data_IF_699664557538
#
_entry.id   IF_699664557538
#
_cell.length_a   1.000
_cell.length_b   1.000
_cell.length_c   1.000
_cell.angle_alpha   90.00
_cell.angle_beta   90.00
_cell.angle_gamma   90.00
#
_symmetry.space_group_name_H-M   'P 1'
#
loop_
_entity.id
_entity.type
_entity.pdbx_description
1 polymer ?
#
# COMPACT_ATOMS: atom_id res chain seq x y z
N UNK A 1 28.61 18.69 -8.34
CA UNK A 1 29.04 17.43 -7.02
C UNK A 1 28.07 18.15 -5.72
N UNK A 2 27.08 16.79 -5.84
CA UNK A 2 26.27 16.75 -4.87
C UNK A 2 25.74 15.50 -5.16
N UNK A 3 26.07 13.85 -5.68
CA UNK A 3 26.03 13.04 -4.71
C UNK A 3 24.90 11.87 -4.83
N UNK A 4 24.98 11.19 -5.15
CA UNK A 4 24.32 9.66 -4.97
C UNK A 4 23.86 9.54 -3.47
N UNK A 5 22.18 9.41 -3.37
CA UNK A 5 21.51 8.52 -2.63
C UNK A 5 20.60 8.23 -3.36
N UNK A 6 20.71 6.62 -3.24
CA UNK A 6 19.56 5.89 -3.78
C UNK A 6 18.52 6.02 -2.39
N UNK A 7 17.89 6.90 -2.33
CA UNK A 7 16.59 7.50 -1.42
C UNK A 7 15.58 5.81 -1.82
N UNK A 8 16.06 4.86 -1.12
CA UNK A 8 14.95 3.97 -0.08
C UNK A 8 14.19 4.80 0.84
N UNK A 9 13.31 5.22 0.02
CA UNK A 9 12.44 6.19 1.27
C UNK A 9 12.54 4.77 2.60
N UNK A 10 12.99 5.75 3.84
CA UNK A 10 13.09 4.85 4.92
C UNK A 10 12.24 4.83 5.64
N UNK A 11 11.21 5.66 5.57
CA UNK A 11 9.83 5.72 6.13
C UNK A 11 8.52 5.91 5.38
N UNK A 12 7.21 4.88 5.79
CA UNK A 12 6.58 5.12 4.97
C UNK A 12 6.20 6.77 4.25
N UNK A 13 5.17 7.27 3.12
CA UNK A 13 4.54 8.01 2.79
C UNK A 13 4.05 8.62 4.39
N UNK A 14 4.15 9.97 4.41
CA UNK A 14 3.01 10.70 5.35
C UNK A 14 1.31 10.52 4.96
N UNK A 15 0.60 10.44 5.58
CA UNK A 15 -1.09 10.26 5.53
C UNK A 15 -0.99 11.83 5.01
N UNK A 16 -2.46 11.78 4.01
CA UNK A 16 -3.03 12.92 3.75
C UNK A 16 -4.07 14.13 4.41
N UNK A 17 -4.29 15.19 4.41
CA UNK A 17 -4.76 15.83 5.13
C UNK A 17 -6.38 15.20 5.30
N UNK A 18 -7.05 15.28 5.97
CA UNK A 18 -8.51 14.76 6.74
C UNK A 18 -9.27 15.51 5.32
N UNK A 19 -9.92 14.70 4.93
CA UNK A 19 -11.38 16.05 4.53
C UNK A 19 -10.94 16.03 2.84
N UNK A 20 -9.86 16.07 2.39
CA UNK A 20 -9.22 16.29 1.20
C UNK A 20 -9.60 14.73 0.00
N UNK A 21 -11.17 14.36 0.32
CA UNK A 21 -11.12 13.35 -0.43
C UNK A 21 -12.67 12.91 -0.24
N UNK A 22 -13.97 13.00 -1.22
CA UNK A 22 -15.35 12.76 -1.11
C UNK A 22 -15.94 11.71 -0.35
N UNK A 23 -15.21 10.57 -0.09
CA UNK A 23 -16.53 9.57 0.15
C UNK A 23 -17.14 8.83 -0.19
N UNK A 24 -17.44 9.37 -1.58
CA UNK A 24 -18.42 8.76 -2.62
C UNK A 24 -18.00 7.76 -3.76
N UNK A 25 -16.52 7.47 -3.44
CA UNK A 25 -15.45 6.46 -4.92
C UNK A 25 -15.26 7.82 -5.97
N UNK A 26 -14.99 8.83 -5.92
CA UNK A 26 -13.91 10.05 -7.03
C UNK A 26 -12.63 9.25 -7.14
N UNK A 27 -12.71 9.12 -8.29
CA UNK A 27 -11.38 8.73 -9.02
C UNK A 27 -10.03 9.17 -8.94
N UNK A 28 -10.61 10.87 -8.14
CA UNK A 28 -9.20 11.97 -7.67
C UNK A 28 -8.86 11.77 -6.44
N UNK A 29 -9.33 10.73 -5.50
CA UNK A 29 -9.41 10.67 -4.07
C UNK A 29 -7.94 10.69 -3.72
N UNK A 30 -7.85 11.32 -2.70
CA UNK A 30 -5.88 11.84 -2.31
C UNK A 30 -5.41 10.42 -1.83
N UNK A 31 -6.50 9.81 -0.64
CA UNK A 31 -6.49 8.57 0.00
C UNK A 31 -6.15 7.79 -1.21
N UNK A 32 -6.64 7.30 -2.42
CA UNK A 32 -6.14 6.38 -3.68
C UNK A 32 -5.09 6.58 -3.37
N UNK A 33 -4.20 7.87 -3.92
CA UNK A 33 -2.43 7.86 -4.54
C UNK A 33 -2.01 7.56 -3.09
N UNK A 34 -2.14 8.03 -2.10
CA UNK A 34 -1.49 7.69 -0.68
C UNK A 34 -1.20 6.39 -0.60
N UNK A 35 -2.53 5.32 -0.70
CA UNK A 35 -2.79 4.18 -0.55
C UNK A 35 -1.65 3.29 -1.87
N UNK A 36 -1.33 3.75 -2.99
CA UNK A 36 -0.73 3.50 -3.93
C UNK A 36 0.92 3.73 -3.76
N UNK A 37 1.48 4.90 -3.17
CA UNK A 37 2.35 5.74 -2.73
C UNK A 37 3.05 4.05 -1.47
N UNK A 38 1.85 4.00 -0.53
CA UNK A 38 1.94 2.87 0.86
C UNK A 38 2.45 1.71 0.19
N UNK A 39 1.70 0.92 -0.65
CA UNK A 39 1.63 0.29 -1.55
C UNK A 39 2.91 0.21 -2.09
N UNK A 40 3.73 0.66 -2.81
CA UNK A 40 4.89 0.54 -3.53
C UNK A 40 6.09 0.66 -2.67
N UNK A 41 5.67 1.68 -1.64
CA UNK A 41 6.94 1.31 -0.59
C UNK A 41 7.37 0.21 0.02
N UNK A 42 6.24 -0.18 0.76
CA UNK A 42 6.84 -1.52 1.30
C UNK A 42 6.89 -2.70 0.42
N UNK A 43 5.98 -3.01 -0.88
CA UNK A 43 6.69 -3.75 -1.94
C UNK A 43 8.36 -3.38 -2.24
N UNK A 44 8.63 -2.44 -2.52
CA UNK A 44 10.28 -1.87 -3.14
C UNK A 44 11.07 -2.50 -1.90
N UNK A 45 10.54 -2.59 -0.66
CA UNK A 45 10.86 -2.99 0.83
C UNK A 45 11.49 -4.97 0.26
N UNK A 46 10.87 -5.58 -0.22
CA UNK A 46 10.92 -7.23 -0.61
C UNK A 46 12.17 -7.49 -1.56
N UNK A 47 12.67 -8.13 -1.20
CA UNK A 47 13.65 -9.43 -2.36
C UNK A 47 12.59 -9.83 -3.09
N UNK A 48 12.56 -9.95 -4.49
CA UNK A 48 12.56 -11.20 -4.82
C UNK A 48 11.73 -12.40 -4.59
N UNK A 49 12.26 -12.90 -3.47
CA UNK A 49 12.06 -14.11 -2.54
C UNK A 49 11.12 -13.60 -1.56
N UNK A 50 10.14 -13.42 -1.47
CA UNK A 50 9.14 -13.07 0.05
C UNK A 50 8.29 -14.41 0.09
N UNK A 51 8.42 -14.95 1.48
CA UNK A 51 7.61 -15.82 1.73
C UNK A 51 6.51 -15.15 2.29
N UNK A 52 5.02 -16.03 2.13
CA UNK A 52 3.74 -15.76 2.68
C UNK A 52 3.89 -15.21 3.77
N UNK A 53 4.40 -15.20 4.38
CA UNK A 53 4.30 -14.92 6.08
C UNK A 53 4.87 -13.45 5.89
N UNK A 54 6.31 -13.56 4.87
CA UNK A 54 6.33 -12.03 4.80
C UNK A 54 5.65 -11.51 4.24
N UNK A 55 4.51 -11.54 2.80
CA UNK A 55 3.06 -11.17 2.61
C UNK A 55 2.31 -10.24 3.88
N UNK A 56 1.99 -11.77 4.21
CA UNK A 56 1.19 -11.26 5.21
C UNK A 56 1.20 -10.15 6.21
N UNK A 57 2.32 -10.28 6.67
CA UNK A 57 3.04 -9.45 7.93
C UNK A 57 2.65 -7.75 7.14
N UNK A 58 3.31 -7.72 5.73
CA UNK A 58 3.21 -6.12 5.22
C UNK A 58 1.92 -5.87 4.71
N UNK A 59 0.79 -6.49 4.56
CA UNK A 59 -0.62 -6.20 4.34
C UNK A 59 -1.19 -5.92 5.49
N UNK A 60 -0.66 -6.26 7.18
CA UNK A 60 -0.89 -6.21 8.21
C UNK A 60 -0.55 -4.40 8.22
N UNK A 61 0.53 -3.91 7.90
CA UNK A 61 1.15 -2.24 8.08
C UNK A 61 0.55 -1.54 7.44
N UNK A 62 0.16 -2.25 5.96
CA UNK A 62 -0.46 -1.23 4.77
C UNK A 62 -1.97 -0.86 5.49
N UNK A 63 -2.51 -1.77 5.94
CA UNK A 63 -3.85 -2.10 6.74
C UNK A 63 -3.68 -0.87 8.16
N UNK A 64 -3.07 -0.98 8.75
CA UNK A 64 -2.76 -0.19 9.60
C UNK A 64 -2.62 1.20 8.79
N UNK A 65 -1.99 1.48 8.17
CA UNK A 65 -1.92 2.78 7.27
C UNK A 65 -3.13 3.13 7.21
N UNK A 66 -3.70 2.50 6.23
CA UNK A 66 -4.98 3.02 5.46
C UNK A 66 -6.24 3.00 6.46
N UNK A 67 -6.24 2.12 7.79
CA UNK A 67 -7.09 2.59 8.43
C UNK A 67 -7.23 4.30 9.29
N UNK A 68 -6.02 4.86 8.82
CA UNK A 68 -5.94 6.49 9.77
C UNK A 68 -7.29 6.74 8.90
N UNK A 69 -7.31 6.86 7.94
CA UNK A 69 -8.09 7.78 6.80
C UNK A 69 -9.62 7.27 7.68
N UNK A 70 -9.74 8.63 7.69
CA UNK A 70 -11.20 9.67 8.83
C UNK A 70 -12.24 9.08 8.38
N UNK A 71 -12.80 8.74 7.25
CA UNK A 71 -13.71 8.66 6.68
C UNK A 71 -13.88 6.97 6.02
N UNK A 72 -15.51 6.60 6.86
CA UNK A 72 -15.43 5.31 7.05
C UNK A 72 -15.85 4.73 5.59
N UNK A 73 -16.19 5.01 4.87
CA UNK A 73 -16.17 4.65 3.59
C UNK A 73 -15.17 4.81 2.14
N UNK A 74 -14.33 5.82 2.71
CA UNK A 74 -12.62 5.99 2.07
C UNK A 74 -12.20 4.88 2.85
N UNK A 75 -12.37 5.09 4.16
CA UNK A 75 -11.17 3.43 4.94
C UNK A 75 -12.02 1.72 4.03
N UNK A 76 -13.29 1.81 3.42
CA UNK A 76 -14.14 0.51 3.05
C UNK A 76 -13.16 0.59 1.35
N UNK A 77 -13.30 1.31 0.72
CA UNK A 77 -12.56 1.32 -0.70
C UNK A 77 -11.37 1.42 -0.65
N UNK A 78 -10.46 1.81 0.14
CA UNK A 78 -8.93 1.82 0.71
C UNK A 78 -8.55 0.00 1.12
N UNK A 79 -8.88 0.04 1.80
CA UNK A 79 -9.62 -2.17 2.04
C UNK A 79 -10.18 -2.97 0.88
N UNK A 80 -10.75 -2.56 0.46
CA UNK A 80 -11.12 -3.30 -0.46
C UNK A 80 -9.98 -3.63 -1.77
N UNK A 81 -9.56 -2.14 -2.47
CA UNK A 81 -8.29 -2.14 -2.85
C UNK A 81 -7.22 -3.27 -2.89
N UNK A 82 -6.83 -3.06 -1.10
CA UNK A 82 -6.19 -3.69 -0.51
C UNK A 82 -5.84 -5.29 -0.48
N UNK A 83 -7.02 -6.03 -0.21
CA UNK A 83 -7.38 -7.18 -0.36
C UNK A 83 -7.28 -7.63 -1.88
N UNK A 84 -7.84 -6.86 -3.12
CA UNK A 84 -7.22 -7.59 -4.08
C UNK A 84 -6.02 -7.31 -4.34
N UNK A 85 -5.52 -6.82 -3.92
CA UNK A 85 -3.64 -6.41 -4.50
C UNK A 85 -3.12 -7.85 -3.86
N UNK A 86 -3.56 -7.93 -2.24
CA UNK A 86 -2.93 -8.86 -1.21
C UNK A 86 -3.30 -10.47 -2.37
N UNK A 87 -4.43 -10.52 -2.89
CA UNK A 87 -5.05 -12.05 -3.46
C UNK A 87 -3.73 -12.35 -4.79
N UNK A 88 -3.51 -11.03 -5.59
CA UNK A 88 -2.93 -10.86 -6.78
C UNK A 88 -1.16 -10.83 -6.17
N UNK A 89 -0.68 -10.64 -5.37
CA UNK A 89 0.69 -10.79 -4.46
C UNK A 89 0.64 -12.01 -4.00
N UNK A 90 -0.12 -12.97 -3.59
CA UNK A 90 -0.45 -14.83 -3.06
C UNK A 90 -0.56 -15.03 -4.56
N UNK A 91 -1.20 -15.17 -5.63
CA UNK A 91 -1.09 -16.06 -6.67
C UNK A 91 0.19 -15.93 -7.30
N UNK A 92 0.98 -14.54 -7.00
CA UNK A 92 2.09 -14.89 -7.96
C UNK A 92 3.29 -15.60 -6.92
N UNK A 93 3.04 -15.97 -5.79
CA UNK A 93 3.82 -16.76 -4.77
C UNK A 93 3.32 -17.99 -5.06
N UNK A 94 1.92 -18.31 -5.12
CA UNK A 94 1.56 -19.85 -5.54
C UNK A 94 2.07 -20.41 -7.12
N UNK A 95 2.37 -19.43 -7.90
CA UNK A 95 2.52 -19.85 -9.36
C UNK A 95 3.52 -20.94 -9.07
N UNK A 96 3.46 -22.20 -9.34
CA UNK A 96 4.55 -22.97 -9.96
C UNK A 96 5.92 -22.39 -10.65
N UNK A 97 6.98 -22.16 -10.41
CA UNK A 97 8.13 -22.62 -11.04
C UNK A 97 7.59 -23.35 -12.27
N UNK A 98 7.68 -23.57 -13.40
CA UNK A 98 7.74 -23.64 -14.85
C UNK A 98 9.13 -24.03 -15.07
#
# INVERSE_FOLDING_TARGET
>A
RVSTECYRNRRPPDPPEPGFCCGTGCENCVWLNYADAVFDYYLSQFPQKTDSGQISRIFLKIRGELAKAADPAVRSLLLMELAKKYEKAQRGINKPKL
#
